data_IF_395907063036
#
_entry.id   IF_395907063036
#
_cell.length_a   1.000
_cell.length_b   1.000
_cell.length_c   1.000
_cell.angle_alpha   90.00
_cell.angle_beta   90.00
_cell.angle_gamma   90.00
#
_symmetry.space_group_name_H-M   'P 1'
#
loop_
_entity.id
_entity.type
_entity.pdbx_description
1 polymer ?
#
# COMPACT_ATOMS: atom_id res chain seq x y z
N UNK A 1 8.44 -13.21 6.24
CA UNK A 1 7.56 -12.08 6.77
C UNK A 1 6.07 -12.55 6.18
N UNK A 2 4.97 -13.12 6.19
CA UNK A 2 4.01 -13.20 5.05
C UNK A 2 2.82 -11.37 5.13
N UNK A 3 2.42 -11.73 4.23
CA UNK A 3 1.89 -10.00 3.86
C UNK A 3 0.09 -9.76 5.15
N UNK A 4 0.10 -10.23 5.56
CA UNK A 4 -0.75 -10.57 6.72
C UNK A 4 -0.08 -10.02 8.43
N UNK A 5 1.02 -10.48 7.99
CA UNK A 5 2.16 -9.99 9.38
C UNK A 5 2.38 -8.74 9.44
N UNK A 6 2.79 -8.14 7.75
CA UNK A 6 2.98 -6.89 7.18
C UNK A 6 2.28 -6.07 7.96
N UNK A 7 1.02 -6.08 7.41
CA UNK A 7 -0.18 -5.31 7.72
C UNK A 7 -0.45 -5.41 9.15
N UNK A 8 -0.17 -6.48 10.01
CA UNK A 8 -0.73 -6.45 11.19
C UNK A 8 0.24 -5.16 11.80
N UNK A 9 1.75 -5.53 12.15
CA UNK A 9 2.93 -4.66 12.14
C UNK A 9 2.39 -3.27 11.76
N UNK A 10 1.98 -2.56 10.86
CA UNK A 10 2.00 -1.71 10.41
C UNK A 10 0.76 -1.20 10.88
N UNK A 11 -0.36 -1.71 11.24
CA UNK A 11 -1.84 -1.24 12.27
C UNK A 11 -1.21 -0.93 13.95
N UNK A 12 -0.57 -1.96 14.23
CA UNK A 12 0.52 -1.27 15.72
C UNK A 12 1.10 0.16 15.29
N UNK A 13 1.52 -0.03 14.51
CA UNK A 13 2.49 1.62 14.23
C UNK A 13 1.18 2.84 14.37
N UNK A 14 0.11 2.85 13.78
CA UNK A 14 -0.95 3.71 13.85
C UNK A 14 -1.32 4.24 15.36
N UNK A 15 -1.12 2.73 16.57
CA UNK A 15 -1.98 3.11 17.26
C UNK A 15 -0.28 4.07 18.51
N UNK A 16 1.05 3.72 18.04
CA UNK A 16 1.94 4.63 18.60
C UNK A 16 1.62 6.37 18.48
N UNK A 17 2.66 6.83 18.86
CA UNK A 17 2.97 8.14 19.34
C UNK A 17 3.71 8.47 17.79
N UNK A 18 3.33 8.83 17.15
CA UNK A 18 4.47 8.84 15.73
C UNK A 18 4.35 10.42 15.24
N UNK A 19 5.56 10.46 14.18
CA UNK A 19 5.51 11.94 13.55
C UNK A 19 6.46 11.71 12.16
N UNK A 20 6.09 12.69 11.02
CA UNK A 20 7.00 12.99 10.28
C UNK A 20 8.35 13.13 10.44
N UNK A 21 9.61 12.32 10.35
CA UNK A 21 10.85 13.02 9.89
C UNK A 21 11.55 12.32 8.78
N UNK A 22 11.95 13.33 8.09
CA UNK A 22 12.80 12.72 6.99
C UNK A 22 14.11 12.57 7.26
N UNK A 23 14.42 11.12 6.46
CA UNK A 23 15.22 9.99 7.18
C UNK A 23 15.87 9.17 7.79
N UNK A 24 14.15 9.23 8.92
CA UNK A 24 13.75 8.24 9.84
C UNK A 24 13.60 7.09 9.40
N UNK A 25 13.17 5.95 10.33
CA UNK A 25 12.61 4.59 10.15
C UNK A 25 12.13 3.90 11.87
N UNK A 26 11.39 4.57 12.38
CA UNK A 26 11.06 4.01 13.49
C UNK A 26 11.56 4.43 14.48
N UNK A 27 12.85 5.33 14.50
CA UNK A 27 14.06 5.57 15.47
C UNK A 27 12.45 6.13 17.02
N UNK A 28 13.17 6.28 18.35
CA UNK A 28 12.55 6.82 18.97
C UNK A 28 13.41 8.20 19.01
N UNK A 29 12.56 9.46 19.28
CA UNK A 29 12.99 10.83 18.77
C UNK A 29 13.57 11.37 20.33
N UNK A 30 14.83 11.65 19.98
CA UNK A 30 15.97 11.87 21.31
C UNK A 30 16.47 12.91 20.65
N UNK A 31 17.34 13.93 21.53
CA UNK A 31 17.78 15.13 21.24
C UNK A 31 19.47 14.50 20.61
N UNK A 32 19.86 13.30 20.74
CA UNK A 32 20.88 13.04 19.46
C UNK A 32 20.27 12.64 18.29
N UNK A 33 19.34 11.98 18.23
CA UNK A 33 18.38 12.17 17.37
C UNK A 33 18.67 13.34 16.62
N UNK A 34 17.78 14.48 16.88
CA UNK A 34 17.17 15.55 16.49
C UNK A 34 18.81 16.40 16.16
N UNK A 35 19.96 16.16 16.53
CA UNK A 35 21.37 16.87 16.07
C UNK A 35 21.71 16.19 15.03
N UNK A 36 21.28 14.63 15.03
CA UNK A 36 21.97 13.78 13.63
C UNK A 36 21.27 14.14 12.31
N UNK A 37 20.24 14.57 12.41
CA UNK A 37 19.38 14.65 11.54
C UNK A 37 19.21 16.21 11.21
N UNK A 38 19.37 16.88 11.67
CA UNK A 38 19.47 18.03 12.21
C UNK A 38 20.72 18.84 10.76
N UNK A 39 21.68 18.27 11.06
CA UNK A 39 22.90 17.81 10.23
C UNK A 39 22.74 17.25 9.13
N UNK A 40 22.08 16.49 9.02
CA UNK A 40 22.03 15.26 7.51
C UNK A 40 21.13 16.11 6.81
N UNK A 41 19.90 16.58 7.27
CA UNK A 41 18.78 17.63 6.29
C UNK A 41 18.31 18.63 6.85
N UNK A 42 19.12 19.74 6.78
CA UNK A 42 19.12 20.71 7.77
C UNK A 42 17.82 22.00 7.32
N UNK A 43 17.42 21.62 5.65
CA UNK A 43 16.56 22.57 4.78
C UNK A 43 15.16 21.86 5.55
N UNK A 44 15.38 20.25 6.29
CA UNK A 44 14.01 20.05 6.92
C UNK A 44 13.89 20.14 8.42
N UNK A 45 14.64 20.07 9.03
CA UNK A 45 15.08 20.19 10.58
C UNK A 45 14.98 21.73 10.84
N UNK A 46 14.07 22.43 10.85
CA UNK A 46 14.28 23.74 11.02
C UNK A 46 14.44 23.69 12.88
N UNK A 47 14.94 24.73 13.69
CA UNK A 47 13.80 24.75 15.09
C UNK A 47 12.58 25.04 15.04
N UNK A 48 12.17 25.17 14.63
CA UNK A 48 10.72 25.23 14.69
C UNK A 48 9.87 23.62 14.07
N UNK A 49 10.28 22.88 13.61
CA UNK A 49 10.03 21.56 13.32
C UNK A 49 10.71 20.78 14.48
N UNK A 50 12.28 20.83 15.07
CA UNK A 50 12.76 20.51 16.26
C UNK A 50 12.21 20.27 17.59
N UNK A 51 11.53 21.42 17.76
CA UNK A 51 10.33 21.90 19.20
C UNK A 51 9.15 21.84 18.71
N UNK A 52 8.71 21.35 17.28
CA UNK A 52 7.14 21.07 17.55
C UNK A 52 7.47 18.95 17.67
N UNK A 53 8.61 18.70 17.24
CA UNK A 53 8.98 17.20 17.63
C UNK A 53 9.18 17.19 18.88
N UNK A 54 9.81 17.74 19.95
CA UNK A 54 9.96 17.75 20.90
C UNK A 54 8.92 17.74 22.13
N UNK A 55 7.96 18.69 21.61
CA UNK A 55 6.61 19.09 22.16
C UNK A 55 5.65 17.37 22.03
N UNK A 56 6.00 17.03 21.18
CA UNK A 56 5.22 15.57 21.12
C UNK A 56 5.51 14.25 21.64
N UNK A 57 7.27 14.52 21.72
CA UNK A 57 7.52 13.38 22.71
C UNK A 57 7.62 13.38 24.16
N UNK A 58 6.96 14.81 24.55
CA UNK A 58 6.61 15.41 26.27
C UNK A 58 5.82 14.17 26.65
N UNK A 59 4.64 13.90 25.86
CA UNK A 59 3.53 13.35 25.94
C UNK A 59 3.68 11.73 26.09
N UNK A 60 4.88 10.98 25.22
CA UNK A 60 4.72 9.25 25.64
C UNK A 60 6.06 9.36 24.33
N UNK A 61 6.69 8.20 24.67
CA UNK A 61 8.04 8.11 23.78
C UNK A 61 7.32 7.86 22.28
N UNK A 62 8.01 8.94 21.72
CA UNK A 62 7.49 9.59 20.07
C UNK A 62 8.74 8.43 19.02
N UNK A 63 7.70 7.77 17.96
CA UNK A 63 8.58 7.32 16.97
C UNK A 63 8.27 7.99 15.73
N UNK A 64 9.61 8.30 14.79
CA UNK A 64 9.51 9.30 13.59
C UNK A 64 10.24 8.24 12.53
N UNK A 65 9.28 8.31 11.78
CA UNK A 65 9.68 8.01 10.16
C UNK A 65 9.38 8.66 8.68
N UNK A 66 9.88 8.50 8.31
CA UNK A 66 9.85 8.80 6.84
C UNK A 66 8.45 7.79 5.73
N UNK A 67 8.10 8.41 4.70
CA UNK A 67 7.27 7.30 4.08
C UNK A 67 7.87 5.97 3.19
N UNK A 68 9.32 5.86 3.08
CA UNK A 68 10.09 4.64 2.94
C UNK A 68 9.98 4.06 4.25
N UNK A 69 10.59 5.03 5.71
CA UNK A 69 10.93 4.75 6.97
C UNK A 69 9.78 3.54 7.35
N UNK A 70 9.07 3.72 7.04
CA UNK A 70 7.73 3.18 7.80
C UNK A 70 7.84 1.64 7.40
N UNK A 71 7.96 1.56 6.02
CA UNK A 71 8.18 0.02 5.46
C UNK A 71 9.47 -0.43 5.83
N UNK A 72 10.62 0.54 5.63
CA UNK A 72 12.06 0.06 6.11
C UNK A 72 12.02 -0.30 7.90
N UNK A 73 10.92 0.36 8.67
CA UNK A 73 11.40 0.03 10.15
C UNK A 73 9.93 -1.76 10.32
N UNK A 74 9.60 -1.05 9.73
CA UNK A 74 8.67 -2.58 9.77
C UNK A 74 9.72 -4.02 9.61
N UNK A 75 10.41 -3.62 8.73
CA UNK A 75 10.71 -5.02 7.88
C UNK A 75 12.53 -4.85 8.65
N UNK A 76 12.73 -3.91 9.26
CA UNK A 76 14.01 -4.21 9.91
C UNK A 76 14.03 -4.38 11.54
N UNK A 77 12.10 -4.53 11.61
CA UNK A 77 12.06 -4.94 13.21
C UNK A 77 11.17 -4.14 14.46
N UNK A 78 10.86 -2.81 13.76
CA UNK A 78 10.19 -2.16 15.00
C UNK A 78 9.35 -3.08 15.87
N UNK A 79 9.28 -2.64 17.02
CA UNK A 79 9.92 -0.98 17.51
C UNK A 79 11.62 -1.50 17.77
N UNK A 80 12.22 -2.26 17.54
CA UNK A 80 14.04 -2.72 17.77
C UNK A 80 14.49 -3.03 16.63
N UNK A 81 14.42 -1.91 15.90
CA UNK A 81 15.14 -1.94 14.99
C UNK A 81 16.30 -2.08 14.39
N UNK A 82 16.90 -3.32 13.82
CA UNK A 82 18.08 -3.56 13.20
C UNK A 82 18.47 -3.05 11.79
N UNK A 83 19.20 -1.90 11.79
CA UNK A 83 19.44 -0.93 10.15
C UNK A 83 19.95 -2.11 9.44
N UNK A 84 19.42 -2.43 8.30
CA UNK A 84 19.87 -2.86 6.68
C UNK A 84 19.36 -4.80 7.28
N UNK A 85 18.47 -4.94 7.86
CA UNK A 85 18.30 -6.29 8.16
C UNK A 85 17.16 -6.94 7.29
N UNK A 86 16.37 -8.28 7.42
CA UNK A 86 15.98 -8.91 6.51
C UNK A 86 16.22 -8.79 4.75
N UNK A 87 16.83 -8.01 4.39
CA UNK A 87 16.93 -8.23 2.73
C UNK A 87 16.47 -6.58 1.82
N UNK A 88 16.38 -5.76 3.23
CA UNK A 88 16.10 -4.87 2.81
C UNK A 88 16.95 -3.44 2.59
N UNK A 89 17.70 -3.06 1.73
CA UNK A 89 18.70 -2.00 1.87
C UNK A 89 18.14 -0.62 2.30
N UNK A 90 18.64 0.33 3.15
CA UNK A 90 18.35 2.23 2.87
C UNK A 90 18.07 2.01 1.54
N UNK A 91 17.08 2.34 1.22
CA UNK A 91 16.77 3.19 -0.15
C UNK A 91 15.73 4.04 -0.10
N UNK A 92 15.46 5.06 -0.85
CA UNK A 92 14.70 5.67 -1.51
C UNK A 92 12.88 5.24 -1.62
N UNK A 93 12.00 6.22 -1.83
CA UNK A 93 10.90 5.57 -2.14
C UNK A 93 10.73 4.91 -3.43
N UNK A 94 11.46 5.76 -4.56
CA UNK A 94 11.84 5.39 -5.91
C UNK A 94 12.16 4.01 -6.11
N UNK A 95 13.76 4.07 -5.64
CA UNK A 95 14.47 2.84 -5.48
C UNK A 95 13.68 1.28 -4.88
N UNK A 96 13.01 1.87 -3.77
CA UNK A 96 12.09 0.56 -2.84
C UNK A 96 11.19 0.24 -4.27
N UNK A 97 10.65 1.02 -4.80
CA UNK A 97 9.32 1.10 -6.18
C UNK A 97 9.90 -0.22 -7.20
N UNK A 98 11.09 0.32 -7.63
CA UNK A 98 11.89 0.08 -8.85
C UNK A 98 12.10 -1.33 -8.69
N UNK A 99 13.60 -1.62 -6.83
CA UNK A 99 14.05 -2.89 -6.82
C UNK A 99 13.16 -3.83 -6.08
N UNK A 100 12.32 -3.49 -5.46
CA UNK A 100 11.56 -4.60 -4.38
C UNK A 100 10.23 -4.63 -4.52
N UNK A 101 9.46 -3.99 -5.72
CA UNK A 101 8.00 -4.33 -5.75
C UNK A 101 7.88 -4.81 -7.48
N UNK A 102 7.45 -6.07 -7.50
CA UNK A 102 6.56 -6.44 -8.68
C UNK A 102 5.29 -6.48 -8.78
N UNK A 103 4.83 -7.07 -9.68
CA UNK A 103 3.23 -7.31 -10.42
C UNK A 103 2.70 -5.70 -10.11
N UNK A 104 3.41 -4.84 -11.22
CA UNK A 104 2.83 -3.37 -10.70
C UNK A 104 1.79 -3.00 -11.66
N UNK A 105 1.03 -2.40 -11.05
CA UNK A 105 0.07 -2.04 -11.44
C UNK A 105 -1.01 -0.24 -11.48
N UNK A 106 -1.72 -0.19 -12.67
CA UNK A 106 -2.70 1.00 -12.11
C UNK A 106 -4.27 0.92 -12.43
N UNK A 107 -4.19 -0.64 -12.25
CA UNK A 107 -5.48 -1.29 -12.02
C UNK A 107 -5.90 -1.76 -10.61
N UNK A 108 -6.67 -0.20 -10.11
CA UNK A 108 -7.01 -0.32 -8.15
C UNK A 108 -8.04 -1.47 -7.71
N UNK A 109 -8.48 -2.47 -9.01
CA UNK A 109 -9.71 -2.82 -8.86
C UNK A 109 -9.29 -4.35 -7.81
N UNK A 110 -8.27 -4.96 -8.15
CA UNK A 110 -7.66 -6.09 -7.02
C UNK A 110 -6.62 -5.69 -6.53
N UNK A 111 -6.27 -4.92 -5.38
CA UNK A 111 -5.41 -5.33 -4.59
C UNK A 111 -5.29 -6.22 -3.24
N UNK A 112 -4.38 -7.14 -3.38
CA UNK A 112 -3.81 -7.46 -2.07
C UNK A 112 -3.27 -6.79 -0.88
N UNK A 113 -3.77 -7.22 0.09
CA UNK A 113 -3.56 -6.25 1.77
C UNK A 113 -1.83 -6.77 1.94
N UNK A 114 -1.19 -5.96 1.99
CA UNK A 114 0.89 -5.86 1.85
C UNK A 114 1.04 -5.31 0.74
N UNK A 115 0.60 -4.51 -0.40
CA UNK A 115 0.93 -4.39 -1.48
C UNK A 115 1.26 -2.85 -1.25
N UNK A 116 2.49 -2.56 -1.77
CA UNK A 116 2.85 -0.95 -1.98
C UNK A 116 2.06 -0.04 -2.68
N UNK A 117 1.39 0.72 -2.17
CA UNK A 117 0.88 2.11 -2.80
C UNK A 117 1.95 2.89 -3.66
N UNK A 118 2.56 3.76 -4.56
CA UNK A 118 3.10 4.53 -4.93
C UNK A 118 2.64 5.50 -5.62
N UNK A 119 3.19 6.78 -6.07
CA UNK A 119 3.01 7.90 -6.22
C UNK A 119 4.45 8.57 -6.29
N UNK A 120 4.84 9.60 -7.05
CA UNK A 120 6.03 10.13 -7.51
C UNK A 120 6.10 10.94 -5.86
N UNK A 121 7.44 10.16 -5.49
CA UNK A 121 8.05 10.69 -4.44
C UNK A 121 7.12 10.54 -3.17
N UNK A 122 6.36 9.57 -2.87
CA UNK A 122 5.93 8.74 -1.94
C UNK A 122 5.12 7.12 -1.47
N UNK A 123 5.22 6.50 -0.70
CA UNK A 123 4.69 5.46 -0.81
C UNK A 123 3.77 4.88 0.63
N UNK A 124 3.18 3.96 0.03
CA UNK A 124 2.56 3.43 1.59
C UNK A 124 1.97 2.10 1.30
N UNK A 125 1.40 1.79 2.72
CA UNK A 125 0.58 0.25 2.56
C UNK A 125 -0.48 -0.14 2.42
N UNK A 126 -0.74 -0.82 1.58
CA UNK A 126 -2.25 -0.97 1.47
C UNK A 126 -2.78 -2.25 2.34
N UNK A 127 -3.66 -1.87 3.05
CA UNK A 127 -4.37 -2.99 3.99
C UNK A 127 -5.57 -3.67 3.81
N UNK A 128 -6.19 -3.26 2.92
CA UNK A 128 -7.28 -3.55 2.23
C UNK A 128 -8.18 -2.88 2.59
N UNK A 129 -10.28 -3.24 2.23
CA UNK A 129 -10.99 -1.89 2.40
C UNK A 129 -10.74 -0.55 1.28
N UNK A 130 -10.00 -0.32 0.44
CA UNK A 130 -9.48 0.27 0.08
C UNK A 130 -8.57 1.88 0.95
N UNK A 131 -8.12 1.10 2.26
CA UNK A 131 -7.23 1.71 2.94
C UNK A 131 -5.46 1.73 2.79
N UNK A 132 -4.98 2.69 3.17
CA UNK A 132 -3.81 2.59 3.23
C UNK A 132 -2.83 3.01 4.23
N UNK A 133 -1.82 2.41 4.68
CA UNK A 133 -1.36 3.06 5.82
C UNK A 133 -0.16 3.95 5.38
N UNK A 134 0.43 5.40 5.71
CA UNK A 134 1.86 5.92 5.49
C UNK A 134 2.08 6.52 6.39
N UNK A 135 3.11 7.09 6.05
CA UNK A 135 4.11 8.11 7.38
C UNK A 135 3.92 9.34 6.08
N UNK A 136 3.53 10.17 6.05
CA UNK A 136 3.22 11.32 4.98
C UNK A 136 2.98 13.07 6.28
N UNK A 137 3.82 13.81 5.76
CA UNK A 137 3.37 15.02 6.05
C UNK A 137 2.54 16.37 5.84
N UNK A 138 1.24 15.95 4.87
CA UNK A 138 0.78 16.21 4.12
C UNK A 138 -0.82 16.37 4.96
N UNK A 139 -0.97 15.93 5.98
CA UNK A 139 -2.10 16.04 6.78
C UNK A 139 -1.63 16.08 8.45
N UNK A 140 -1.72 15.38 9.29
CA UNK A 140 -0.91 15.30 10.48
C UNK A 140 0.54 15.04 11.07
N UNK A 141 0.80 15.18 9.82
CA UNK A 141 2.59 15.24 9.57
C UNK A 141 2.46 13.55 10.51
N UNK A 142 2.38 12.66 10.64
CA UNK A 142 2.77 11.19 11.38
C UNK A 142 2.12 10.19 10.27
N UNK A 143 1.86 8.85 11.20
CA UNK A 143 1.50 7.68 10.07
C UNK A 143 0.14 7.65 10.68
N UNK A 144 -0.87 7.22 9.43
CA UNK A 144 -2.23 7.50 9.76
C UNK A 144 -2.63 6.43 8.66
N UNK A 145 -4.12 6.33 8.95
CA UNK A 145 -4.77 5.89 8.08
C UNK A 145 -5.28 6.47 6.60
N UNK A 146 -4.86 6.53 5.51
CA UNK A 146 -5.50 7.21 4.39
C UNK A 146 -6.82 6.21 3.39
N UNK A 147 -6.57 6.32 2.58
CA UNK A 147 -7.76 6.36 1.94
C UNK A 147 -7.34 6.51 -0.06
N UNK A 148 -8.02 5.74 -0.88
CA UNK A 148 -7.82 5.28 -2.48
C UNK A 148 -8.96 5.66 -2.94
N UNK A 149 -10.59 6.03 -2.08
CA UNK A 149 -12.02 6.14 -2.58
C UNK A 149 -11.63 7.70 -2.17
N UNK A 150 -12.32 8.07 -3.42
CA UNK A 150 -12.68 10.13 -3.97
C UNK A 150 -13.77 9.58 -2.63
N UNK A 151 -13.59 11.56 -1.71
CA UNK A 151 -14.38 11.35 -1.26
C UNK A 151 -14.33 11.17 0.37
N UNK A 152 -13.93 10.47 0.39
CA UNK A 152 -13.30 9.76 1.91
C UNK A 152 -12.12 10.89 2.62
N UNK A 153 -12.58 10.84 3.86
CA UNK A 153 -11.51 11.57 4.94
C UNK A 153 -9.66 11.05 4.16
N UNK A 154 -8.89 12.21 4.34
CA UNK A 154 -7.60 11.40 4.00
C UNK A 154 -7.37 11.16 2.08
N UNK A 155 -8.30 11.41 1.65
CA UNK A 155 -7.98 10.68 -0.08
C UNK A 155 -6.60 11.15 -0.60
N UNK A 156 -6.09 9.91 -1.17
CA UNK A 156 -4.83 10.20 -2.00
C UNK A 156 -5.31 9.29 -3.07
N UNK A 157 -4.84 10.14 -4.32
CA UNK A 157 -4.89 9.64 -5.27
C UNK A 157 -3.19 8.61 -6.30
N UNK A 158 -3.36 7.91 -5.51
CA UNK A 158 -2.52 7.07 -5.72
C UNK A 158 -2.17 6.34 -7.17
N UNK A 159 -1.22 6.64 -7.69
CA UNK A 159 -0.97 6.56 -8.97
C UNK A 159 -0.99 4.65 -9.73
N UNK A 160 -0.13 3.72 -8.74
CA UNK A 160 0.40 2.57 -8.98
C UNK A 160 0.21 1.73 -7.79
N UNK A 161 0.12 0.25 -7.69
CA UNK A 161 0.41 -0.52 -6.73
C UNK A 161 1.77 -1.38 -7.22
N UNK A 162 1.53 -2.53 -6.24
CA UNK A 162 2.44 -3.79 -6.67
C UNK A 162 2.70 -4.28 -5.31
N UNK A 163 3.69 -5.80 -5.64
CA UNK A 163 3.78 -6.36 -4.75
C UNK A 163 4.89 -6.76 -4.16
N UNK A 164 5.44 -6.39 -2.62
CA UNK A 164 6.40 -6.22 -2.52
C UNK A 164 7.13 -7.34 -2.17
N UNK A 165 8.46 -8.13 -2.88
CA UNK A 165 8.94 -9.04 -3.12
C UNK A 165 9.62 -10.00 -1.74
N UNK A 166 9.83 -9.00 -0.67
CA UNK A 166 10.41 -9.99 0.39
C UNK A 166 9.08 -9.84 1.34
N UNK A 167 8.07 -9.92 0.58
CA UNK A 167 6.10 -10.81 1.67
C UNK A 167 6.87 -12.01 0.66
N UNK A 168 6.00 -13.11 1.56
CA UNK A 168 5.38 -14.12 0.96
C UNK A 168 3.74 -14.15 1.09
N UNK A 169 3.01 -13.67 0.33
CA UNK A 169 1.71 -13.00 -0.02
C UNK A 169 0.56 -14.59 0.34
N UNK A 170 -0.27 -14.88 1.48
CA UNK A 170 -0.93 -15.72 2.15
C UNK A 170 -2.03 -15.80 1.59
N UNK A 171 -2.55 -16.60 0.57
CA UNK A 171 -4.63 -16.00 0.85
C UNK A 171 -4.46 -16.01 -0.69
N UNK A 172 -3.30 -15.49 -1.52
CA UNK A 172 -3.17 -15.02 -2.87
C UNK A 172 -3.37 -16.37 -3.57
N UNK A 173 -4.09 -17.84 -3.42
CA UNK A 173 -4.81 -18.86 -4.11
C UNK A 173 -5.86 -17.91 -4.80
N UNK A 174 -5.75 -17.01 -6.28
CA UNK A 174 -6.95 -16.62 -6.44
C UNK A 174 -8.26 -17.19 -6.01
N UNK A 175 -8.91 -16.11 -5.00
CA UNK A 175 -9.75 -16.55 -4.59
C UNK A 175 -11.19 -17.36 -5.40
N UNK A 176 -11.08 -19.10 -4.88
CA UNK A 176 -11.93 -19.89 -6.01
C UNK A 176 -13.13 -19.06 -6.56
N UNK A 177 -13.38 -18.49 -7.50
CA UNK A 177 -14.38 -17.78 -7.45
C UNK A 177 -16.00 -18.20 -7.23
N UNK A 178 -15.84 -17.26 -6.09
CA UNK A 178 -17.21 -17.03 -5.19
C UNK A 178 -18.15 -17.43 -6.35
N UNK A 179 -18.87 -18.61 -5.79
CA UNK A 179 -19.68 -19.68 -7.22
C UNK A 179 -21.16 -18.44 -7.70
N UNK A 180 -21.37 -17.48 -7.19
CA UNK A 180 -21.91 -16.27 -7.51
C UNK A 180 -21.99 -15.23 -8.46
N UNK A 181 -20.54 -15.25 -8.20
CA UNK A 181 -19.52 -13.96 -9.37
C UNK A 181 -19.05 -14.52 -10.73
N UNK A 182 -19.10 -15.87 -11.11
CA UNK A 182 -19.04 -16.69 -12.41
C UNK A 182 -20.13 -17.06 -13.11
N UNK A 183 -20.42 -16.74 -14.28
CA UNK A 183 -21.15 -17.09 -15.40
C UNK A 183 -20.46 -18.56 -16.27
N UNK A 184 -20.86 -19.73 -16.52
CA UNK A 184 -20.07 -20.15 -17.42
C UNK A 184 -20.60 -20.68 -18.43
N UNK A 185 -20.01 -19.93 -19.81
CA UNK A 185 -20.93 -19.68 -20.91
C UNK A 185 -20.81 -20.78 -21.57
N UNK A 186 -22.53 -20.83 -22.15
CA UNK A 186 -23.68 -22.12 -22.83
C UNK A 186 -23.40 -21.96 -24.17
N UNK A 187 -23.57 -22.89 -25.00
CA UNK A 187 -24.00 -23.12 -26.37
C UNK A 187 -24.89 -22.14 -26.88
N UNK A 188 -24.66 -20.87 -27.65
CA UNK A 188 -25.04 -20.01 -28.51
C UNK A 188 -24.98 -18.55 -27.82
N UNK A 189 -24.47 -18.47 -26.13
CA UNK A 189 -24.58 -17.52 -25.74
C UNK A 189 -23.22 -16.45 -26.63
N UNK A 190 -23.62 -15.37 -26.40
CA UNK A 190 -22.44 -13.78 -26.53
C UNK A 190 -22.16 -13.34 -25.37
N UNK A 191 -21.16 -12.47 -25.09
CA UNK A 191 -20.52 -11.34 -24.67
C UNK A 191 -21.86 -10.60 -23.94
N UNK A 192 -22.42 -10.06 -25.34
CA UNK A 192 -23.60 -9.21 -25.13
C UNK A 192 -24.81 -9.73 -24.21
N UNK A 193 -24.82 -11.08 -24.74
CA UNK A 193 -26.21 -11.28 -23.91
C UNK A 193 -26.13 -11.90 -22.70
N UNK A 194 -25.33 -12.12 -22.39
CA UNK A 194 -24.57 -12.72 -20.84
C UNK A 194 -24.31 -11.40 -20.13
N UNK A 195 -24.09 -10.20 -20.61
CA UNK A 195 -23.95 -8.83 -19.85
C UNK A 195 -25.06 -8.32 -19.60
N UNK A 196 -26.10 -8.32 -20.58
CA UNK A 196 -27.46 -8.35 -20.44
C UNK A 196 -28.40 -8.40 -19.13
N UNK A 197 -28.06 -10.03 -19.37
CA UNK A 197 -28.41 -11.08 -18.06
C UNK A 197 -28.09 -10.20 -16.79
N UNK A 198 -26.95 -9.21 -16.43
CA UNK A 198 -26.37 -9.47 -15.30
C UNK A 198 -26.61 -7.83 -15.27
N UNK A 199 -27.68 -7.19 -16.19
CA UNK A 199 -27.35 -5.72 -15.66
C UNK A 199 -26.01 -4.81 -16.39
N UNK A 200 -25.45 -5.30 -17.22
CA UNK A 200 -24.10 -4.33 -17.42
C UNK A 200 -24.02 -4.09 -19.42
N UNK A 201 -23.25 -3.79 -19.22
CA UNK A 201 -22.82 -3.46 -21.11
C UNK A 201 -21.98 -4.85 -21.17
N UNK A 202 -21.56 -5.22 -22.36
CA UNK A 202 -20.76 -6.19 -23.25
C UNK A 202 -19.01 -5.09 -22.70
N UNK A 203 -18.83 -4.23 -23.05
CA UNK A 203 -17.94 -3.61 -22.41
C UNK A 203 -17.32 -4.00 -20.84
N UNK A 204 -18.32 -4.01 -20.62
CA UNK A 204 -17.91 -4.05 -19.25
C UNK A 204 -17.46 -5.92 -18.44
N UNK A 205 -18.33 -6.41 -19.08
CA UNK A 205 -18.39 -7.46 -18.88
C UNK A 205 -16.64 -8.04 -19.52
N UNK A 206 -16.63 -7.63 -20.44
CA UNK A 206 -15.03 -8.09 -21.26
C UNK A 206 -13.61 -7.24 -20.63
N UNK A 207 -13.71 -6.39 -20.10
CA UNK A 207 -12.55 -5.84 -18.98
C UNK A 207 -12.97 -6.04 -17.81
N UNK A 208 -13.79 -6.92 -17.65
CA UNK A 208 -13.56 -7.96 -16.37
C UNK A 208 -13.05 -9.23 -16.12
N UNK A 209 -12.81 -9.59 -17.53
CA UNK A 209 -12.32 -10.96 -18.21
C UNK A 209 -11.28 -10.47 -19.16
N UNK A 210 -10.02 -10.39 -19.18
CA UNK A 210 -8.93 -9.98 -19.78
C UNK A 210 -8.00 -10.68 -20.55
N UNK A 211 -8.38 -12.03 -19.73
CA UNK A 211 -7.79 -13.28 -20.87
C UNK A 211 -8.41 -13.36 -22.17
N UNK A 212 -9.68 -13.22 -22.29
CA UNK A 212 -10.67 -12.96 -23.89
C UNK A 212 -9.71 -12.15 -24.65
N UNK A 213 -9.05 -12.58 -25.46
CA UNK A 213 -8.54 -11.72 -26.82
C UNK A 213 -9.03 -11.03 -27.57
N UNK A 214 -10.39 -11.78 -28.28
CA UNK A 214 -11.58 -11.18 -28.50
C UNK A 214 -12.98 -11.30 -28.26
N UNK A 215 -13.76 -10.35 -27.88
CA UNK A 215 -15.04 -10.19 -27.51
C UNK A 215 -16.09 -11.44 -28.23
N UNK A 216 -15.81 -11.45 -29.95
CA UNK A 216 -16.60 -12.25 -30.24
C UNK A 216 -16.20 -13.56 -29.95
N UNK A 217 -15.13 -14.27 -29.79
CA UNK A 217 -14.79 -15.30 -29.82
C UNK A 217 -14.97 -16.16 -28.34
N UNK A 218 -15.91 -16.50 -27.85
CA UNK A 218 -15.95 -17.28 -26.94
C UNK A 218 -16.88 -18.38 -26.89
N UNK A 219 -16.48 -19.55 -26.04
CA UNK A 219 -16.92 -20.57 -26.19
C UNK A 219 -17.61 -21.25 -25.27
N UNK A 220 -18.67 -22.42 -25.03
CA UNK A 220 -19.42 -22.76 -24.09
C UNK A 220 -18.09 -23.87 -22.84
N UNK A 221 -18.45 -23.71 -22.04
CA UNK A 221 -17.92 -23.78 -20.49
C UNK A 221 -16.44 -22.76 -20.38
N UNK A 222 -16.56 -21.72 -20.87
CA UNK A 222 -15.62 -21.23 -20.31
C UNK A 222 -16.13 -20.31 -19.35
N UNK A 223 -15.70 -19.87 -18.42
CA UNK A 223 -15.77 -19.31 -17.28
C UNK A 223 -15.82 -17.73 -17.24
N UNK A 224 -16.54 -17.09 -17.04
CA UNK A 224 -16.74 -15.53 -17.04
C UNK A 224 -16.87 -14.95 -15.41
N UNK A 225 -16.24 -14.10 -15.56
CA UNK A 225 -15.75 -13.14 -14.21
C UNK A 225 -17.40 -12.13 -14.61
N UNK A 226 -18.57 -11.66 -13.38
CA UNK A 226 -19.46 -11.19 -13.64
C UNK A 226 -19.31 -10.04 -12.43
N UNK A 227 -18.72 -9.90 -11.63
CA UNK A 227 -18.49 -9.05 -10.65
C UNK A 227 -16.66 -8.84 -10.20
#
# INVERSE_FOLDING_TARGET
MTNKEFVAKAKTIVNCNTAYGKGTFGQKWTKTLANQKAKQYPEFYSDSVIASLNKKAEASTLYVFDCVGLIKGIIWGFPNVKYKTNGLDDVSDQRLWDKYVSDKSEDFSNIAPGEIMHIKGHVGIYIGDGKVIECTNKWSKNVLVSSINKGDKYYRAWSEHGKFTLLTYEGLVAAPPQEGNIHIIKKGETLSSIAKKYNMTWLKLWRLNPHIINPNLIYPGQKLKIK
#
